data_IF_498474637560
#
_entry.id   IF_498474637560
#
_cell.length_a   1.000
_cell.length_b   1.000
_cell.length_c   1.000
_cell.angle_alpha   90.00
_cell.angle_beta   90.00
_cell.angle_gamma   90.00
#
_symmetry.space_group_name_H-M   'P 1'
#
loop_
_entity.id
_entity.type
_entity.pdbx_description
1 polymer ?
#
# COMPACT_ATOMS: atom_id res chain seq x y z
N UNK A 1 -5.70 12.63 13.68
CA UNK A 1 -5.94 13.96 12.35
C UNK A 1 -6.38 12.48 11.56
N UNK A 2 -7.21 11.76 10.72
CA UNK A 2 -7.53 10.91 10.52
C UNK A 2 -6.81 10.84 9.12
N UNK A 3 -5.90 10.11 8.21
CA UNK A 3 -5.10 10.35 7.32
C UNK A 3 -5.70 9.31 6.70
N UNK A 4 -5.93 9.46 4.65
CA UNK A 4 -6.27 8.92 4.11
C UNK A 4 -4.66 7.65 3.95
N UNK A 5 -4.72 7.07 3.48
CA UNK A 5 -3.58 5.55 3.02
C UNK A 5 -3.77 5.10 1.65
N UNK A 6 -3.10 4.69 1.27
CA UNK A 6 -3.11 4.06 -0.78
C UNK A 6 -2.10 2.54 -0.41
N UNK A 7 -2.27 1.41 -0.60
CA UNK A 7 -2.01 0.42 -1.10
C UNK A 7 -2.25 0.24 -2.28
N UNK A 8 -1.18 -0.16 -3.61
CA UNK A 8 -1.18 -0.54 -4.58
C UNK A 8 -1.38 -2.02 -4.89
N UNK A 9 -1.98 -2.63 -6.20
CA UNK A 9 -2.03 -4.10 -6.02
C UNK A 9 -2.38 -4.61 -7.00
N UNK A 10 -1.99 -5.36 -8.29
CA UNK A 10 -2.63 -5.83 -9.45
C UNK A 10 -4.38 -5.88 -9.31
N UNK A 11 -4.95 -6.44 -10.03
CA UNK A 11 -6.41 -6.51 -9.77
C UNK A 11 -6.41 -8.29 -9.80
N UNK A 12 -5.31 -9.58 -10.60
CA UNK A 12 -5.31 -10.49 -9.96
C UNK A 12 -5.53 -10.95 -8.79
N UNK A 13 -5.14 -10.05 -7.84
CA UNK A 13 -4.93 -10.32 -6.89
C UNK A 13 -6.03 -10.11 -5.41
N UNK A 14 -6.76 -9.47 -6.27
CA UNK A 14 -8.20 -9.06 -5.62
C UNK A 14 -9.04 -10.19 -4.81
N UNK A 15 -8.96 -11.02 -5.51
CA UNK A 15 -9.95 -12.26 -5.29
C UNK A 15 -9.63 -12.69 -4.12
N UNK A 16 -8.13 -13.05 -4.14
CA UNK A 16 -7.35 -14.07 -3.24
C UNK A 16 -7.28 -12.77 -1.79
N UNK A 17 -7.14 -11.29 -1.94
CA UNK A 17 -7.62 -10.88 -1.12
C UNK A 17 -8.81 -10.82 -0.29
N UNK A 18 -9.62 -10.40 -1.16
CA UNK A 18 -11.62 -11.08 -0.33
C UNK A 18 -11.42 -12.35 0.00
N UNK A 19 -11.18 -13.63 -0.39
CA UNK A 19 -11.31 -14.86 0.02
C UNK A 19 -10.36 -14.88 1.17
N UNK A 20 -8.88 -14.91 1.51
CA UNK A 20 -8.70 -14.75 2.89
C UNK A 20 -9.15 -13.59 3.61
N UNK A 21 -9.70 -12.73 3.15
CA UNK A 21 -10.27 -11.26 4.30
C UNK A 21 -9.76 -10.89 4.70
N UNK A 22 -8.58 -10.19 4.22
CA UNK A 22 -7.55 -9.53 4.67
C UNK A 22 -6.52 -9.72 3.61
N UNK A 23 -5.30 -7.99 3.30
CA UNK A 23 -4.20 -7.72 2.92
C UNK A 23 -3.19 -8.68 3.48
N UNK A 24 -2.54 -9.52 2.99
CA UNK A 24 -1.01 -9.97 3.68
C UNK A 24 -0.23 -9.34 3.70
N UNK A 25 0.73 -8.98 4.39
CA UNK A 25 2.08 -8.67 4.37
C UNK A 25 2.87 -9.41 3.65
N UNK A 26 3.77 -9.14 2.78
CA UNK A 26 4.67 -9.78 2.42
C UNK A 26 5.60 -11.17 2.67
N UNK A 27 5.43 -11.05 4.40
CA UNK A 27 6.37 -12.42 4.95
C UNK A 27 5.63 -13.34 5.42
N UNK A 28 4.27 -12.75 5.48
CA UNK A 28 2.79 -13.52 5.79
C UNK A 28 1.99 -14.20 4.21
N UNK A 29 2.14 -13.85 3.44
CA UNK A 29 2.04 -13.90 2.15
C UNK A 29 2.77 -15.36 1.83
N UNK A 30 4.09 -15.39 1.93
CA UNK A 30 5.53 -16.51 2.01
C UNK A 30 5.38 -17.52 2.59
N UNK A 31 4.75 -17.17 4.04
CA UNK A 31 4.52 -18.10 5.02
C UNK A 31 3.76 -19.09 4.49
N UNK A 32 2.30 -18.29 4.15
CA UNK A 32 1.13 -19.56 3.93
C UNK A 32 1.15 -19.94 2.41
N UNK A 33 2.50 -19.54 1.83
CA UNK A 33 2.10 -19.99 0.52
C UNK A 33 1.42 -19.37 -0.46
N UNK A 34 0.53 -18.32 -0.46
CA UNK A 34 0.03 -17.43 -1.23
C UNK A 34 0.96 -17.03 -2.48
N UNK A 35 -0.03 -17.25 -3.75
CA UNK A 35 0.44 -16.26 -4.91
C UNK A 35 0.06 -15.31 -4.65
N UNK A 36 0.68 -14.29 -5.67
CA UNK A 36 0.01 -13.29 -5.76
C UNK A 36 0.96 -12.33 -6.88
N UNK A 37 0.22 -12.19 -7.88
CA UNK A 37 1.06 -10.84 -9.32
C UNK A 37 2.48 -9.72 -8.45
N UNK A 38 3.02 -10.54 -8.01
CA UNK A 38 4.01 -9.30 -8.01
C UNK A 38 4.13 -7.84 -8.88
N UNK A 39 4.29 -6.64 -8.64
CA UNK A 39 4.15 -5.44 -9.02
C UNK A 39 5.08 -4.80 -8.27
N UNK A 40 6.17 -5.25 -7.52
CA UNK A 40 7.36 -4.46 -7.22
C UNK A 40 8.63 -4.74 -7.62
N UNK A 41 9.94 -4.40 -7.42
CA UNK A 41 11.05 -5.04 -7.33
C UNK A 41 11.30 -5.90 -6.31
N UNK A 42 11.76 -7.47 -6.81
CA UNK A 42 11.89 -8.79 -5.70
C UNK A 42 13.00 -8.26 -4.93
N UNK A 43 14.29 -8.00 -5.33
CA UNK A 43 15.15 -7.54 -4.45
C UNK A 43 15.03 -6.41 -3.57
N UNK A 44 13.92 -5.33 -3.74
CA UNK A 44 13.51 -4.50 -2.22
C UNK A 44 12.85 -5.49 -1.55
N UNK A 45 11.76 -5.84 -2.24
CA UNK A 45 11.13 -6.99 -1.66
C UNK A 45 11.75 -8.48 -0.32
N UNK A 46 12.72 -8.65 -1.25
CA UNK A 46 13.48 -9.63 -0.11
C UNK A 46 14.79 -8.56 1.06
N UNK A 47 15.19 -7.42 0.52
CA UNK A 47 15.84 -6.67 1.69
C UNK A 47 14.86 -6.53 2.59
N UNK A 48 13.42 -5.88 2.40
CA UNK A 48 12.51 -5.49 3.41
C UNK A 48 12.39 -6.92 4.27
N UNK A 49 12.44 -7.89 4.06
CA UNK A 49 12.05 -8.97 5.02
C UNK A 49 13.17 -8.92 6.16
N UNK A 50 14.68 -8.43 5.90
CA UNK A 50 15.75 -8.40 6.72
C UNK A 50 15.91 -7.19 6.91
N UNK A 51 15.12 -5.95 6.98
CA UNK A 51 15.16 -4.89 7.29
C UNK A 51 14.62 -4.54 8.56
N UNK A 52 15.03 -4.26 10.25
CA UNK A 52 14.55 -3.88 11.08
C UNK A 52 13.60 -3.15 11.57
N UNK A 53 12.44 -3.69 12.48
CA UNK A 53 11.04 -2.53 13.03
C UNK A 53 11.86 -2.49 14.75
N UNK A 54 11.78 -1.49 15.37
CA UNK A 54 11.78 -1.14 16.41
C UNK A 54 11.08 -0.40 17.34
N UNK A 55 9.83 0.02 16.89
CA UNK A 55 8.76 0.21 16.96
C UNK A 55 7.58 -0.67 16.62
N UNK A 56 6.03 -0.29 17.70
CA UNK A 56 5.09 -1.25 17.28
C UNK A 56 5.15 -2.65 17.91
N UNK A 57 5.37 -3.61 16.86
CA UNK A 57 5.41 -4.82 16.99
C UNK A 57 6.55 -5.09 17.11
N UNK A 58 7.86 -4.46 16.60
CA UNK A 58 8.91 -5.13 15.78
C UNK A 58 8.68 -6.00 15.09
N UNK A 59 10.50 -6.27 14.45
CA UNK A 59 10.79 -7.31 13.50
C UNK A 59 10.96 -7.18 12.84
N UNK A 60 10.90 -7.45 11.18
CA UNK A 60 11.01 -6.45 10.18
C UNK A 60 10.01 -5.83 9.41
N UNK A 61 10.81 -5.31 8.51
CA UNK A 61 9.17 -4.02 7.43
C UNK A 61 8.67 -4.99 6.65
N UNK A 62 8.95 -6.33 6.07
CA UNK A 62 8.29 -6.76 5.31
C UNK A 62 7.68 -7.81 6.06
N UNK A 63 7.21 -7.49 7.26
CA UNK A 63 5.89 -8.58 8.34
C UNK A 63 4.95 -7.24 7.97
N UNK A 64 5.16 -5.76 7.30
CA UNK A 64 4.18 -5.11 7.71
C UNK A 64 3.61 -5.02 6.23
N UNK A 65 2.22 -4.68 5.79
CA UNK A 65 1.73 -3.87 4.80
C UNK A 65 2.00 -2.56 4.74
N UNK A 66 2.72 -2.16 3.76
CA UNK A 66 3.04 -1.15 3.13
C UNK A 66 1.52 0.28 2.90
N UNK A 67 1.52 1.11 3.19
CA UNK A 67 0.61 2.10 2.31
C UNK A 67 1.50 3.48 2.33
N UNK A 68 1.07 3.79 1.26
CA UNK A 68 1.59 5.21 0.68
C UNK A 68 0.29 6.48 1.21
N UNK A 69 1.24 7.19 1.57
CA UNK A 69 0.46 8.63 2.49
C UNK A 69 -0.32 9.62 0.81
N UNK A 70 0.01 8.88 -0.84
CA UNK A 70 -0.57 9.48 -1.58
C UNK A 70 -0.99 7.90 -2.69
N UNK A 71 -1.87 8.42 -3.35
CA UNK A 71 -1.78 7.32 -4.47
C UNK A 71 -1.14 7.24 -5.47
N UNK A 72 -0.80 8.76 -5.86
CA UNK A 72 0.25 8.62 -7.37
C UNK A 72 1.69 8.70 -6.45
N UNK A 73 2.28 7.08 -6.71
CA UNK A 73 3.47 7.17 -6.06
C UNK A 73 4.67 6.73 -6.38
N UNK A 74 5.60 6.74 -6.03
CA UNK A 74 6.96 5.95 -6.85
C UNK A 74 7.00 5.10 -7.44
N UNK A 75 6.76 3.99 -6.46
CA UNK A 75 6.73 2.86 -7.04
C UNK A 75 5.40 2.80 -8.37
N UNK A 76 4.23 3.48 -8.28
CA UNK A 76 3.48 3.20 -9.30
C UNK A 76 4.08 3.84 -10.62
N UNK A 77 4.80 5.03 -10.67
CA UNK A 77 5.66 5.66 -11.35
C UNK A 77 6.34 4.50 -12.12
N UNK A 78 7.37 3.43 -11.36
CA UNK A 78 8.29 2.23 -11.70
C UNK A 78 6.96 1.78 -12.51
N UNK A 79 6.20 1.21 -11.96
CA UNK A 79 5.04 0.48 -12.46
C UNK A 79 5.07 0.70 -14.17
N UNK A 80 4.34 2.18 -14.10
CA UNK A 80 4.44 2.55 -15.32
C UNK A 80 5.59 2.52 -16.73
N UNK A 81 6.57 2.80 -15.89
CA UNK A 81 7.87 2.77 -17.14
C UNK A 81 8.23 1.51 -17.27
N UNK A 82 7.85 0.46 -16.29
CA UNK A 82 8.27 -1.36 -16.41
C UNK A 82 9.44 -1.28 -15.94
N UNK A 83 9.61 -2.36 -15.65
CA UNK A 83 11.09 -3.00 -15.01
C UNK A 83 11.19 -4.30 -14.89
N UNK A 84 12.28 -5.25 -15.21
CA UNK A 84 12.36 -6.77 -14.81
C UNK A 84 11.42 -7.56 -14.24
N UNK A 85 10.20 -7.01 -13.37
CA UNK A 85 10.14 -8.05 -12.47
C UNK A 85 8.68 -7.42 -13.12
N UNK A 86 7.97 -6.57 -13.58
CA UNK A 86 6.83 -6.31 -13.90
C UNK A 86 7.04 -5.33 -14.85
N UNK A 87 6.25 -5.68 -16.41
CA UNK A 87 6.12 -4.84 -17.62
C UNK A 87 4.84 -4.92 -18.54
N UNK A 88 3.48 -5.10 -17.01
CA UNK A 88 2.59 -5.09 -17.51
C UNK A 88 1.62 -3.52 -17.24
N UNK A 89 2.43 -2.39 -16.83
CA UNK A 89 2.37 -1.08 -16.73
C UNK A 89 0.72 -1.06 -15.33
N UNK A 90 0.12 -0.16 -15.77
CA UNK A 90 -0.88 0.52 -14.97
C UNK A 90 -1.84 0.07 -14.46
N UNK A 91 -2.45 -0.25 -15.98
CA UNK A 91 -3.85 -0.41 -16.35
C UNK A 91 -5.17 -1.28 -15.25
N UNK A 92 -4.00 -2.56 -15.23
CA UNK A 92 -4.15 -3.51 -14.14
C UNK A 92 -4.23 -3.37 -12.20
N UNK A 93 -3.30 -2.14 -12.11
CA UNK A 93 -3.40 -1.64 -11.23
C UNK A 93 -4.32 -0.95 -10.25
N UNK A 94 -5.30 -1.67 -8.97
CA UNK A 94 -5.92 -0.88 -8.11
C UNK A 94 -5.27 -0.20 -6.65
N UNK A 95 -6.17 1.03 -6.54
CA UNK A 95 -5.53 1.69 -5.18
C UNK A 95 -6.58 0.99 -4.28
N UNK A 96 -6.21 0.06 -3.23
CA UNK A 96 -7.07 -0.03 -1.99
C UNK A 96 -6.93 1.02 -1.01
N UNK A 97 -7.85 2.03 -0.59
CA UNK A 97 -7.75 2.93 0.10
C UNK A 97 -8.38 3.01 1.80
N UNK A 98 -7.97 3.26 2.20
CA UNK A 98 -8.15 3.49 3.78
C UNK A 98 -7.73 4.64 4.68
N UNK A 99 -7.99 4.47 6.14
CA UNK A 99 -7.17 5.47 6.92
C UNK A 99 -6.71 5.16 7.91
N UNK A 100 -6.10 6.23 8.47
CA UNK A 100 -5.21 5.54 9.68
C UNK A 100 -6.20 4.83 10.84
N UNK A 101 -6.40 5.74 11.14
CA UNK A 101 -7.83 5.34 12.15
C UNK A 101 -8.06 3.87 11.95
N UNK A 102 -9.34 3.84 10.79
CA UNK A 102 -9.57 2.96 10.60
C UNK A 102 -8.97 1.43 10.83
N UNK A 103 -7.75 1.45 10.19
CA UNK A 103 -6.73 0.54 10.30
C UNK A 103 -6.31 0.27 11.70
N UNK A 104 -5.86 1.73 12.83
CA UNK A 104 -5.64 1.51 14.24
C UNK A 104 -6.56 0.90 14.68
N UNK A 105 -7.41 1.08 14.17
CA UNK A 105 -9.31 0.73 15.38
C UNK A 105 -9.00 -1.30 15.94
N UNK A 106 -8.27 -2.19 14.22
CA UNK A 106 -8.39 -2.87 14.35
C UNK A 106 -7.02 -3.56 14.30
N UNK A 107 -6.29 -2.81 13.93
CA UNK A 107 -4.36 -3.06 14.52
C UNK A 107 -3.71 -2.19 14.69
N UNK A 108 -3.63 -2.01 16.11
CA UNK A 108 -2.95 -0.97 16.37
C UNK A 108 -1.19 -1.31 16.63
N UNK A 109 -1.07 -2.61 15.76
CA UNK A 109 0.71 -2.53 15.85
C UNK A 109 0.96 -2.11 14.45
N UNK A 110 0.73 -0.89 13.93
CA UNK A 110 1.37 -0.09 13.04
C UNK A 110 2.07 1.14 13.32
N UNK A 111 3.02 1.34 12.67
CA UNK A 111 3.88 2.64 12.52
C UNK A 111 3.92 3.53 11.10
N UNK A 112 4.92 5.04 11.39
CA UNK A 112 4.94 5.47 10.15
C UNK A 112 6.10 5.49 9.86
N UNK A 113 6.50 6.20 8.74
CA UNK A 113 8.07 6.21 8.33
C UNK A 113 7.80 8.01 7.76
N UNK A 114 8.90 8.86 7.79
CA UNK A 114 8.82 10.46 7.50
C UNK A 114 9.58 10.37 6.20
N UNK A 115 9.45 9.49 5.49
CA UNK A 115 10.60 9.30 4.32
C UNK A 115 10.82 7.75 4.12
N UNK A 116 11.01 7.09 2.53
CA UNK A 116 11.19 5.87 2.03
C UNK A 116 11.60 4.99 3.33
N UNK A 117 11.39 4.31 3.74
CA UNK A 117 11.04 3.18 4.81
C UNK A 117 12.51 2.15 4.67
N UNK A 118 12.85 1.79 3.46
CA UNK A 118 14.08 1.38 3.20
C UNK A 118 15.74 2.00 3.45
N UNK A 119 15.39 3.35 3.91
CA UNK A 119 16.12 4.20 3.75
C UNK A 119 16.92 3.71 5.74
N UNK A 120 18.14 3.66 5.78
CA UNK A 120 18.92 3.23 6.97
C UNK A 120 18.35 4.41 8.11
N UNK A 121 18.22 5.65 7.95
CA UNK A 121 17.80 6.91 8.38
C UNK A 121 16.27 7.10 8.45
N UNK A 122 15.29 6.72 7.86
CA UNK A 122 14.29 6.71 8.29
C UNK A 122 13.90 6.26 9.48
N UNK A 123 13.01 7.93 9.95
CA UNK A 123 12.49 7.75 11.23
C UNK A 123 10.97 6.74 11.38
N UNK A 124 11.11 5.75 12.41
CA UNK A 124 9.87 4.66 12.94
C UNK A 124 9.13 5.41 13.73
N UNK A 125 7.91 5.61 13.46
CA UNK A 125 7.00 6.48 14.58
C UNK A 125 5.63 5.62 14.87
N UNK A 126 5.62 5.22 16.02
CA UNK A 126 4.84 4.52 16.23
C UNK A 126 3.74 5.48 17.02
N UNK A 127 3.76 6.66 17.47
CA UNK A 127 3.21 7.94 18.27
C UNK A 127 2.72 8.65 16.77
N UNK A 128 1.23 8.34 16.26
CA UNK A 128 0.70 8.69 15.44
C UNK A 128 -0.26 10.26 16.36
N UNK A 129 0.01 11.05 16.87
CA UNK A 129 0.10 12.39 17.13
C UNK A 129 1.21 13.31 16.17
N UNK A 130 2.20 12.23 15.99
CA UNK A 130 3.61 13.10 14.67
C UNK A 130 3.03 12.98 13.70
N UNK A 131 1.67 12.40 12.96
CA UNK A 131 1.62 12.31 12.02
C UNK A 131 1.29 13.57 10.71
N UNK A 132 1.65 14.86 11.73
CA UNK A 132 0.76 16.15 11.28
C UNK A 132 2.73 17.16 11.41
N UNK A 133 3.87 15.83 11.21
CA UNK A 133 5.42 15.97 10.86
C UNK A 133 5.83 16.12 9.71
N UNK A 134 4.51 15.15 8.77
CA UNK A 134 5.12 15.12 7.68
C UNK A 134 4.81 16.09 6.11
N UNK A 135 5.53 16.32 5.99
CA UNK A 135 5.19 17.27 4.60
C UNK A 135 4.51 16.65 3.81
N UNK A 136 3.11 16.85 3.97
CA UNK A 136 2.00 16.36 3.12
C UNK A 136 2.00 17.17 1.46
N UNK A 137 2.51 18.62 1.70
CA UNK A 137 3.02 19.00 0.26
C UNK A 137 4.29 18.19 -0.70
N UNK A 138 5.28 18.20 -0.37
CA UNK A 138 6.11 17.29 -1.04
C UNK A 138 5.64 15.47 -0.80
N UNK A 139 5.21 15.53 -0.22
CA UNK A 139 4.19 13.78 -0.42
C UNK A 139 3.25 14.04 -1.64
N UNK A 140 2.38 14.77 -1.61
CA UNK A 140 1.23 14.99 -2.47
C UNK A 140 1.57 15.26 -4.04
N UNK A 141 2.91 16.01 -4.01
CA UNK A 141 3.65 16.51 -5.21
C UNK A 141 3.87 15.70 -6.32
N UNK A 142 3.54 16.53 -7.69
CA UNK A 142 2.61 15.63 -8.79
C UNK A 142 4.52 15.58 -9.63
N UNK A 143 5.56 16.37 -9.48
CA UNK A 143 6.75 16.48 -9.48
C UNK A 143 8.01 16.31 -7.96
N UNK A 144 8.14 15.30 -8.02
CA UNK A 144 8.74 14.37 -6.99
C UNK A 144 10.45 14.44 -6.65
N UNK A 145 11.00 14.45 -8.18
CA UNK A 145 12.60 14.74 -8.31
C UNK A 145 13.13 15.11 -6.82
N UNK A 146 13.20 15.82 -6.72
CA UNK A 146 13.89 16.92 -5.61
C UNK A 146 13.04 16.52 -4.15
N UNK A 147 12.02 15.92 -4.12
CA UNK A 147 11.68 15.20 -2.55
C UNK A 147 11.24 13.45 -2.59
N UNK A 148 11.61 13.05 -3.22
CA UNK A 148 11.81 11.42 -3.69
C UNK A 148 11.35 11.04 -2.38
N UNK A 149 12.07 10.85 -1.62
CA UNK A 149 12.55 10.34 0.10
C UNK A 149 10.76 10.76 0.66
N UNK A 150 10.77 12.15 0.54
CA UNK A 150 9.27 12.42 1.63
C UNK A 150 8.19 11.67 0.77
N UNK A 151 8.01 11.52 -0.51
CA UNK A 151 6.77 11.23 -1.49
C UNK A 151 6.52 9.79 -0.87
N UNK A 152 7.91 8.92 -0.21
CA UNK A 152 7.63 7.51 -0.17
C UNK A 152 7.45 7.59 1.42
N UNK A 153 7.12 8.33 1.78
CA UNK A 153 6.78 8.59 3.60
C UNK A 153 5.29 7.51 3.55
N UNK A 154 5.48 5.78 4.12
CA UNK A 154 4.44 4.95 4.23
C UNK A 154 3.89 4.70 5.32
N UNK A 155 3.14 4.56 5.21
CA UNK A 155 1.80 4.18 6.87
C UNK A 155 2.16 2.65 6.31
N UNK A 156 2.65 2.03 7.71
CA UNK A 156 2.93 -0.04 7.96
C UNK A 156 2.09 -0.58 8.64
N UNK A 157 1.43 -1.38 8.54
CA UNK A 157 0.33 -2.30 9.27
C UNK A 157 0.80 -3.50 9.46
N UNK A 158 1.40 -4.19 10.71
CA UNK A 158 1.65 -5.27 11.23
C UNK A 158 0.95 -6.73 10.81
N UNK A 159 1.88 -7.65 9.53
CA UNK A 159 1.16 -8.86 9.67
C UNK A 159 0.19 -8.55 8.35
N UNK A 160 -1.07 -8.08 8.49
CA UNK A 160 -1.99 -8.21 7.77
C UNK A 160 -3.15 -6.75 8.31
N UNK A 161 -4.15 -6.13 6.72
CA UNK A 161 -5.10 -5.21 7.30
C UNK A 161 -6.33 -5.96 6.51
N UNK A 162 -7.23 -5.70 7.53
CA UNK A 162 -8.75 -6.70 7.37
C UNK A 162 -9.54 -6.07 5.77
N UNK A 163 -9.71 -7.00 5.55
CA UNK A 163 -10.42 -6.28 3.99
C UNK A 163 -11.81 -5.23 4.53
N UNK A 164 -12.21 -5.68 5.84
CA UNK A 164 -13.59 -4.25 6.00
C UNK A 164 -12.72 -3.16 6.49
N UNK A 165 -11.62 -3.13 6.20
CA UNK A 165 -10.53 -1.69 6.58
C UNK A 165 -10.68 -0.60 4.88
N UNK A 166 -10.78 -1.73 4.01
CA UNK A 166 -10.37 -0.86 2.95
C UNK A 166 -12.20 -0.95 2.50
N UNK A 167 -12.17 1.40 2.36
CA UNK A 167 -13.10 2.20 2.05
C UNK A 167 -13.74 1.97 0.82
N UNK A 168 -12.36 2.25 -0.23
CA UNK A 168 -12.89 2.61 -1.58
C UNK A 168 -11.31 1.76 -2.48
N UNK A 169 -12.20 1.79 -3.51
CA UNK A 169 -10.96 0.99 -4.51
C UNK A 169 -11.16 2.35 -5.69
N UNK A 170 -10.04 2.49 -5.58
CA UNK A 170 -9.65 3.71 -6.87
C UNK A 170 -8.93 2.58 -8.06
N UNK A 171 -9.57 3.08 -9.40
CA UNK A 171 -9.01 2.05 -10.30
C UNK A 171 -9.00 3.27 -11.81
N UNK A 172 -8.26 3.47 -12.66
CA UNK A 172 -7.73 4.25 -13.49
C UNK A 172 -8.75 4.45 -14.64
N UNK A 173 -9.55 3.37 -15.06
CA UNK A 173 -10.62 3.40 -16.28
C UNK A 173 -12.38 2.80 -16.04
N UNK A 174 -13.15 3.23 -16.39
CA UNK A 174 -14.49 2.57 -16.41
C UNK A 174 -14.70 1.22 -15.94
N UNK A 175 -13.60 0.67 -17.59
CA UNK A 175 -13.76 -0.63 -17.94
C UNK A 175 -13.25 -1.56 -16.58
N UNK A 176 -11.99 -1.52 -15.64
CA UNK A 176 -11.62 -2.04 -14.72
C UNK A 176 -12.37 -1.54 -13.82
N UNK A 177 -13.39 -0.77 -13.04
CA UNK A 177 -14.25 -0.60 -12.27
C UNK A 177 -14.91 -1.60 -12.13
N UNK A 178 -16.09 -1.86 -13.65
CA UNK A 178 -16.64 -2.64 -14.12
C UNK A 178 -16.42 -4.16 -13.68
N UNK A 179 -15.16 -4.56 -13.92
CA UNK A 179 -14.42 -5.23 -13.52
C UNK A 179 -14.13 -6.18 -11.91
N UNK A 180 -13.53 -4.91 -11.50
CA UNK A 180 -13.80 -5.03 -9.99
C UNK A 180 -15.00 -5.36 -9.29
N UNK A 181 -15.80 -4.55 -9.87
CA UNK A 181 -17.34 -4.48 -9.45
C UNK A 181 -17.76 -6.18 -9.47
N UNK A 182 -17.71 -6.95 -10.86
CA UNK A 182 -17.74 -8.29 -10.91
C UNK A 182 -17.25 -8.92 -9.69
N UNK A 183 -16.16 -8.52 -9.71
CA UNK A 183 -15.39 -9.68 -8.52
C UNK A 183 -15.70 -9.37 -7.01
N UNK A 184 -16.11 -8.09 -6.35
CA UNK A 184 -17.15 -7.92 -5.12
C UNK A 184 -18.42 -8.44 -5.15
N UNK A 185 -18.69 -8.88 -6.33
CA UNK A 185 -20.46 -8.96 -6.51
C UNK A 185 -21.14 -10.02 -5.19
N UNK A 186 -19.99 -11.06 -4.70
CA UNK A 186 -20.22 -12.00 -3.51
C UNK A 186 -19.86 -11.91 -2.51
N UNK A 187 -18.79 -10.47 -2.35
CA UNK A 187 -18.19 -10.19 -1.17
C UNK A 187 -19.00 -9.75 0.26
N UNK A 188 -18.63 -9.95 1.38
CA UNK A 188 -19.01 -9.88 2.47
C UNK A 188 -19.58 -8.09 2.22
N UNK A 189 -18.27 -7.61 2.60
CA UNK A 189 -17.74 -6.26 2.21
C UNK A 189 -17.52 -5.84 0.86
N UNK A 190 -18.02 -4.73 0.09
CA UNK A 190 -17.74 -4.42 -1.02
C UNK A 190 -17.44 -2.89 -1.14
N UNK A 191 -16.13 -2.30 -0.56
CA UNK A 191 -15.85 -1.22 -1.04
C UNK A 191 -16.33 -0.12 -1.88
N UNK A 192 -15.86 0.97 -1.93
CA UNK A 192 -16.77 2.07 -3.47
C UNK A 192 -15.88 1.66 -4.30
N UNK A 193 -15.92 1.65 -5.16
CA UNK A 193 -15.40 1.73 -6.50
C UNK A 193 -15.33 3.22 -7.50
N UNK A 194 -14.14 3.70 -7.56
CA UNK A 194 -14.30 4.91 -8.43
C UNK A 194 -13.03 4.34 -9.26
N UNK A 195 -13.39 5.34 -10.38
CA UNK A 195 -12.68 5.75 -11.57
C UNK A 195 -11.96 7.31 -11.40
N UNK A 196 -10.59 7.06 -11.08
CA UNK A 196 -9.72 8.02 -10.68
C UNK A 196 -8.05 7.98 -11.52
N UNK A 197 -8.53 8.62 -13.18
CA UNK A 197 -7.30 8.26 -13.79
C UNK A 197 -6.07 9.41 -13.34
N UNK A 198 -6.58 10.33 -12.60
CA UNK A 198 -5.65 11.18 -11.66
C UNK A 198 -4.94 10.50 -10.72
N UNK A 199 -4.80 9.44 -10.35
CA UNK A 199 -4.11 8.78 -9.47
C UNK A 199 -2.86 8.18 -10.26
N UNK A 200 -3.01 8.15 -11.66
CA UNK A 200 -2.30 7.05 -12.28
C UNK A 200 -1.39 7.93 -13.17
N UNK A 201 0.20 7.23 -13.69
CA UNK A 201 1.04 8.35 -13.93
C UNK A 201 0.37 8.64 -15.51
#
# INVERSE_FOLDING_TARGET
MTTKVSHITHIDNLTGIIEQGCLWSDAKRIELGLVSQNIGYSHIKERRLAHPVVVAASGFIGEYVPFNFCPRSVMLYVIYQGHDNYNGGQDGILHLISDTDTILQTNPSCFFTDIHADLAYAEQIDDFKRLNELDYQKIHSKYWQNYKEEKQAEFLAHQSVAWNCIRQIGVKTPELAEEVTRLLINAKHKPEVVVKPEWYY
#
